data_IF_889408466755
#
_entry.id   IF_889408466755
#
_cell.length_a   1.000
_cell.length_b   1.000
_cell.length_c   1.000
_cell.angle_alpha   90.00
_cell.angle_beta   90.00
_cell.angle_gamma   90.00
#
_symmetry.space_group_name_H-M   'P 1'
#
loop_
_entity.id
_entity.type
_entity.pdbx_description
1 polymer ?
#
# COMPACT_ATOMS: atom_id res chain seq x y z
N UNK A 1 -5.88 5.61 -18.00
CA UNK A 1 -5.04 5.38 -16.94
C UNK A 1 -4.71 3.97 -16.61
N UNK A 2 -3.54 3.60 -16.52
CA UNK A 2 -3.70 2.43 -16.12
C UNK A 2 -3.49 2.59 -14.57
N UNK A 3 -2.88 3.14 -13.92
CA UNK A 3 -2.51 3.57 -12.40
C UNK A 3 -4.12 3.28 -11.68
N UNK A 4 -5.04 4.15 -11.69
CA UNK A 4 -6.23 3.91 -11.62
C UNK A 4 -6.80 2.42 -11.48
N UNK A 5 -6.28 1.17 -12.25
CA UNK A 5 -6.57 -0.46 -11.63
C UNK A 5 -6.12 -0.41 -10.20
N UNK A 6 -4.92 0.34 -9.97
CA UNK A 6 -4.47 0.06 -8.77
C UNK A 6 -4.92 0.16 -7.68
N UNK A 7 -5.21 1.91 -7.99
CA UNK A 7 -5.64 2.68 -7.11
C UNK A 7 -6.92 2.07 -6.49
N UNK A 8 -7.94 1.61 -7.49
CA UNK A 8 -9.13 1.06 -7.16
C UNK A 8 -9.00 -0.71 -6.26
N UNK A 9 -8.22 -1.42 -7.01
CA UNK A 9 -7.87 -2.57 -5.94
C UNK A 9 -7.01 -2.12 -4.62
N UNK A 10 -6.23 -1.01 -4.56
CA UNK A 10 -5.94 -0.54 -3.19
C UNK A 10 -7.08 -0.36 -1.98
N UNK A 11 -7.39 0.69 -2.55
CA UNK A 11 -8.92 0.74 -2.21
C UNK A 11 -9.91 -0.21 -1.52
N UNK A 12 -9.97 -1.30 -2.36
CA UNK A 12 -10.72 -2.36 -1.90
C UNK A 12 -10.15 -3.14 -1.15
N UNK A 13 -8.90 -3.11 -1.21
CA UNK A 13 -8.31 -4.10 0.18
C UNK A 13 -8.07 -3.26 1.23
N UNK A 14 -8.00 -1.65 1.36
CA UNK A 14 -8.45 -0.85 2.68
C UNK A 14 -9.76 -1.18 3.73
N UNK A 15 -10.92 -1.32 2.48
CA UNK A 15 -12.24 -1.18 2.63
C UNK A 15 -12.14 -2.64 3.43
N UNK A 16 -12.06 -3.90 3.09
CA UNK A 16 -11.28 -5.38 2.99
C UNK A 16 -11.06 -5.40 4.68
N UNK A 17 -9.65 -4.71 4.99
CA UNK A 17 -9.25 -4.91 5.66
C UNK A 17 -9.57 -4.03 7.11
N UNK A 18 -10.53 -2.90 6.77
CA UNK A 18 -11.38 -2.13 7.79
C UNK A 18 -12.27 -2.76 8.15
N UNK A 19 -13.14 -3.63 7.76
CA UNK A 19 -14.15 -4.52 7.96
C UNK A 19 -13.91 -5.22 8.89
N UNK A 20 -12.59 -6.08 8.49
CA UNK A 20 -12.33 -7.24 9.73
C UNK A 20 -11.83 -6.65 10.48
N UNK A 21 -11.24 -5.40 10.97
CA UNK A 21 -10.98 -4.62 12.35
C UNK A 21 -12.38 -4.63 12.58
N UNK A 22 -13.38 -3.67 12.07
CA UNK A 22 -14.68 -3.36 12.84
C UNK A 22 -15.60 -4.76 13.30
N UNK A 23 -15.21 -6.45 12.64
CA UNK A 23 -15.75 -7.56 13.02
C UNK A 23 -15.11 -8.02 14.71
N UNK A 24 -13.59 -7.95 14.21
CA UNK A 24 -12.94 -7.88 15.46
C UNK A 24 -13.82 -7.13 16.69
N UNK A 25 -13.65 -6.16 16.59
CA UNK A 25 -14.15 -5.22 17.28
C UNK A 25 -15.63 -5.78 17.94
N UNK A 26 -16.58 -5.91 16.97
CA UNK A 26 -18.15 -6.25 17.26
C UNK A 26 -18.47 -7.56 18.22
N UNK A 27 -16.98 -8.55 17.62
CA UNK A 27 -16.85 -9.97 18.46
C UNK A 27 -15.99 -9.60 19.72
N UNK A 28 -15.49 -9.09 20.26
CA UNK A 28 -14.93 -9.09 21.30
C UNK A 28 -15.19 -7.74 22.22
N UNK A 29 -16.23 -7.27 21.31
CA UNK A 29 -16.77 -5.82 22.39
C UNK A 29 -15.88 -4.80 22.51
N UNK A 30 -14.83 -4.48 22.12
CA UNK A 30 -13.97 -3.84 22.29
C UNK A 30 -14.15 -2.19 21.79
N UNK A 31 -14.42 -1.30 22.58
CA UNK A 31 -14.71 0.19 21.54
C UNK A 31 -13.09 0.82 21.34
N UNK A 32 -12.59 0.54 22.22
CA UNK A 32 -11.10 1.69 22.14
C UNK A 32 -9.62 0.87 22.28
N UNK A 33 -8.85 1.01 21.83
CA UNK A 33 -7.51 -0.06 21.79
C UNK A 33 -7.45 -1.56 20.89
N UNK A 34 -7.52 -2.55 21.90
CA UNK A 34 -7.28 -3.75 21.24
C UNK A 34 -7.69 -4.75 22.09
N UNK A 35 -8.23 -3.88 23.59
CA UNK A 35 -8.80 -4.97 24.67
C UNK A 35 -7.93 -6.29 24.98
N UNK A 36 -6.51 -6.27 24.77
CA UNK A 36 -5.83 -7.19 24.89
C UNK A 36 -5.87 -8.33 24.15
N UNK A 37 -6.70 -8.42 22.97
CA UNK A 37 -6.82 -9.48 22.28
C UNK A 37 -5.83 -9.48 21.06
N UNK A 38 -5.01 -10.40 21.04
CA UNK A 38 -3.80 -10.57 19.88
C UNK A 38 -4.47 -10.78 18.23
N UNK A 39 -5.48 -11.88 18.06
CA UNK A 39 -6.19 -11.33 16.72
C UNK A 39 -6.13 -9.58 16.75
N UNK A 40 -7.61 -9.07 16.68
CA UNK A 40 -7.28 -7.61 16.93
C UNK A 40 -6.09 -6.79 17.07
N UNK A 41 -5.06 -6.85 17.48
CA UNK A 41 -3.73 -6.27 17.61
C UNK A 41 -3.63 -6.01 16.28
N UNK A 42 -3.47 -8.16 15.66
CA UNK A 42 -2.87 -8.26 14.46
C UNK A 42 -3.74 -7.36 13.37
N UNK A 43 -5.28 -7.43 13.27
CA UNK A 43 -6.05 -6.71 12.33
C UNK A 43 -5.53 -5.34 12.39
N UNK A 44 -5.62 -4.29 13.56
CA UNK A 44 -5.45 -3.06 13.45
C UNK A 44 -4.18 -3.09 13.11
N UNK A 45 -2.83 -3.66 13.41
CA UNK A 45 -1.59 -3.43 12.85
C UNK A 45 -1.44 -3.35 10.73
N UNK A 46 -2.06 -4.44 11.03
CA UNK A 46 -2.48 -4.88 9.20
C UNK A 46 -3.14 -3.76 8.67
N UNK A 47 -4.21 -3.30 8.88
CA UNK A 47 -4.57 -2.12 8.52
C UNK A 47 -4.03 -0.76 8.58
N UNK A 48 -3.90 -0.83 9.81
CA UNK A 48 -2.82 0.67 9.88
C UNK A 48 -1.40 0.69 9.16
N UNK A 49 -0.62 -0.27 8.70
CA UNK A 49 0.17 -0.65 7.99
C UNK A 49 -0.19 -0.71 6.41
N UNK A 50 -1.22 -0.98 5.96
CA UNK A 50 -1.88 -0.93 4.70
C UNK A 50 -2.38 0.77 3.79
N UNK A 51 -2.64 1.25 5.60
CA UNK A 51 -3.16 2.62 5.15
C UNK A 51 -1.86 3.49 5.04
N UNK A 52 -0.98 3.25 5.62
CA UNK A 52 0.41 3.93 5.57
C UNK A 52 0.92 4.01 4.68
N UNK A 53 0.84 2.97 3.47
CA UNK A 53 1.47 2.33 2.72
C UNK A 53 1.07 2.76 0.96
N UNK A 54 -0.49 2.45 0.83
CA UNK A 54 -1.50 2.22 -0.18
C UNK A 54 -1.25 3.06 -0.50
N UNK A 55 -1.72 4.78 0.15
CA UNK A 55 -2.59 5.91 -0.14
C UNK A 55 -1.11 6.16 -1.02
N UNK A 56 -0.20 6.72 -0.36
CA UNK A 56 1.39 7.17 -0.60
C UNK A 56 1.57 6.36 -2.15
N UNK A 57 1.44 5.37 -1.81
CA UNK A 57 1.80 4.45 -3.21
C UNK A 57 1.06 4.56 -4.42
N UNK A 58 -0.13 4.68 -3.84
CA UNK A 58 -1.54 5.07 -5.04
C UNK A 58 -1.46 6.73 -5.92
N UNK A 59 -0.71 7.53 -4.70
CA UNK A 59 -0.61 8.94 -5.64
C UNK A 59 0.85 9.07 -6.48
N UNK A 60 2.08 8.14 -5.60
CA UNK A 60 3.51 8.03 -6.57
C UNK A 60 2.70 7.41 -8.03
N UNK A 61 2.03 6.38 -8.00
CA UNK A 61 1.73 5.97 -9.09
C UNK A 61 0.81 6.77 -10.01
N UNK A 62 0.14 7.44 -9.67
CA UNK A 62 -0.87 8.53 -10.75
C UNK A 62 0.20 9.25 -11.28
N UNK A 63 1.09 10.28 -10.04
CA UNK A 63 1.89 11.02 -10.18
C UNK A 63 2.98 10.97 -11.31
N UNK A 64 3.20 9.59 -11.47
CA UNK A 64 4.26 8.20 -12.83
C UNK A 64 3.61 8.46 -13.98
N UNK A 65 2.41 7.96 -13.74
CA UNK A 65 1.50 8.38 -15.52
C UNK A 65 1.23 9.39 -15.59
N UNK A 66 1.35 10.70 -14.93
CA UNK A 66 1.01 11.92 -15.14
C UNK A 66 2.16 12.68 -15.80
N UNK A 67 3.28 12.05 -15.11
CA UNK A 67 4.55 12.53 -15.86
C UNK A 67 4.87 11.87 -17.20
N UNK A 68 4.32 11.12 -17.39
CA UNK A 68 4.52 10.51 -18.86
C UNK A 68 5.27 9.40 -19.39
N UNK A 69 5.55 8.15 -17.29
CA UNK A 69 6.28 7.16 -17.73
C UNK A 69 5.55 6.06 -18.39
N UNK A 70 6.52 5.31 -18.55
CA UNK A 70 6.44 4.15 -19.73
C UNK A 70 5.24 3.26 -18.64
N UNK A 71 4.38 2.36 -19.53
CA UNK A 71 3.34 1.94 -18.98
C UNK A 71 3.90 0.78 -18.08
N UNK A 72 4.88 -0.39 -19.18
CA UNK A 72 5.68 -0.94 -18.08
C UNK A 72 6.01 -1.25 -16.86
N UNK A 73 6.75 0.05 -16.30
CA UNK A 73 7.30 0.57 -15.18
C UNK A 73 6.06 0.99 -14.34
N UNK A 74 4.29 1.71 -14.51
CA UNK A 74 3.62 1.73 -13.98
C UNK A 74 2.92 0.17 -13.39
N UNK A 75 2.90 -0.42 -14.74
CA UNK A 75 1.69 -1.87 -13.94
C UNK A 75 3.19 -2.63 -13.16
N UNK A 76 4.80 -2.59 -12.80
CA UNK A 76 5.88 -3.08 -12.40
C UNK A 76 5.46 -3.02 -10.79
N UNK A 77 5.26 -1.38 -10.76
CA UNK A 77 5.38 -0.79 -9.32
C UNK A 77 4.12 -1.23 -8.82
N UNK A 78 2.79 -1.24 -9.65
CA UNK A 78 1.76 -1.66 -9.27
C UNK A 78 1.03 -3.17 -8.75
N UNK A 79 2.05 -3.63 -9.22
CA UNK A 79 1.85 -5.26 -8.92
C UNK A 79 2.58 -5.74 -7.95
N UNK A 80 3.48 -4.97 -7.42
CA UNK A 80 4.70 -4.95 -6.59
C UNK A 80 4.23 -4.24 -5.50
N UNK A 81 3.41 -3.34 -5.32
CA UNK A 81 2.73 -2.52 -3.77
C UNK A 81 1.69 -3.75 -3.89
N UNK A 82 0.43 -4.31 -4.63
CA UNK A 82 -0.60 -4.84 -4.20
C UNK A 82 0.08 -6.35 -4.23
N UNK A 83 0.93 -7.22 -4.83
CA UNK A 83 1.45 -8.25 -4.02
C UNK A 83 2.12 -8.48 -3.21
N UNK A 84 2.90 -7.50 -2.57
CA UNK A 84 3.70 -6.95 -1.39
C UNK A 84 2.72 -6.77 -0.06
N UNK A 85 1.46 -6.14 -0.40
CA UNK A 85 0.57 -5.88 0.20
C UNK A 85 -0.31 -7.10 0.68
N UNK A 86 -0.19 -8.12 -0.43
CA UNK A 86 -1.22 -9.46 -0.16
C UNK A 86 -0.30 -10.70 0.23
N UNK A 87 1.06 -10.53 0.39
CA UNK A 87 1.67 -11.01 1.13
C UNK A 87 2.14 -10.43 2.73
N UNK A 88 2.03 -9.23 2.94
CA UNK A 88 1.85 -9.19 4.26
C UNK A 88 1.01 -9.40 4.84
N UNK A 89 -0.57 -8.79 4.15
CA UNK A 89 -1.51 -9.71 5.20
C UNK A 89 -1.52 -11.07 5.12
N UNK A 90 -0.85 -12.03 4.21
CA UNK A 90 -0.65 -13.37 4.82
C UNK A 90 -0.09 -14.07 5.75
N UNK A 91 1.72 -12.96 5.71
CA UNK A 91 1.94 -13.43 6.92
C UNK A 91 1.90 -12.83 8.17
N UNK A 92 1.03 -11.97 8.32
CA UNK A 92 0.80 -11.27 10.01
C UNK A 92 -0.06 -12.41 10.06
N UNK A 93 -1.04 -12.87 9.20
CA UNK A 93 -2.17 -13.51 9.31
C UNK A 93 -1.64 -14.96 9.84
N UNK A 94 -1.11 -15.82 9.34
CA UNK A 94 -0.65 -17.41 9.35
C UNK A 94 0.80 -17.09 10.37
N UNK A 95 1.01 -15.99 10.99
CA UNK A 95 2.28 -15.72 11.95
C UNK A 95 3.41 -16.60 10.87
N UNK A 96 3.40 -16.56 9.54
CA UNK A 96 4.61 -16.65 9.06
C UNK A 96 5.54 -15.37 9.31
N UNK A 97 6.60 -15.56 9.48
CA UNK A 97 7.79 -14.25 9.56
C UNK A 97 8.01 -14.01 8.20
N UNK A 98 8.32 -15.03 7.18
CA UNK A 98 8.86 -15.28 5.89
C UNK A 98 7.85 -14.22 4.85
N UNK A 99 6.84 -14.71 5.03
CA UNK A 99 6.14 -13.93 4.07
C UNK A 99 5.69 -12.56 4.63
N UNK A 100 5.43 -12.21 5.72
CA UNK A 100 5.55 -11.23 6.61
C UNK A 100 6.66 -9.75 5.79
N UNK A 101 7.70 -10.53 5.74
CA UNK A 101 8.96 -9.73 5.60
C UNK A 101 9.24 -9.70 4.05
N UNK A 102 8.87 -10.47 3.24
CA UNK A 102 8.77 -10.65 1.63
C UNK A 102 7.95 -9.77 1.22
N UNK A 103 6.75 -9.80 1.68
CA UNK A 103 5.44 -8.32 1.95
C UNK A 103 6.10 -6.83 1.62
N UNK A 104 6.53 -7.00 3.36
CA UNK A 104 7.15 -5.45 3.84
C UNK A 104 8.62 -5.22 2.66
N UNK A 105 9.14 -6.05 2.36
CA UNK A 105 10.62 -5.61 1.15
C UNK A 105 9.68 -5.07 -0.09
N UNK A 106 8.71 -5.85 -0.73
CA UNK A 106 8.19 -5.61 -1.65
C UNK A 106 7.32 -4.49 -2.00
N UNK A 107 7.05 -3.82 -1.08
CA UNK A 107 5.97 -3.01 -0.95
C UNK A 107 7.06 -1.85 -0.89
N UNK A 108 8.52 -1.85 0.06
CA UNK A 108 9.09 -0.47 0.11
C UNK A 108 10.24 -0.53 -1.25
N UNK A 109 10.44 -1.98 -1.71
CA UNK A 109 11.04 -1.68 -3.66
C UNK A 109 10.08 -1.51 -4.20
N UNK A 110 8.82 -1.39 -4.22
CA UNK A 110 7.91 -0.54 -5.21
C UNK A 110 7.46 0.88 -4.81
N UNK A 111 8.17 1.60 -3.62
CA UNK A 111 7.80 2.81 -3.43
C UNK A 111 9.22 3.35 -3.57
N UNK A 112 10.31 3.05 -3.12
CA UNK A 112 11.44 3.36 -3.65
C UNK A 112 11.57 3.38 -5.35
N UNK A 113 11.02 2.79 -5.72
CA UNK A 113 11.42 2.63 -7.57
C UNK A 113 10.29 3.58 -8.11
N UNK A 114 9.40 3.81 -7.36
CA UNK A 114 7.98 4.87 -7.58
C UNK A 114 8.72 6.32 -7.41
N UNK A 115 9.25 6.39 -6.26
CA UNK A 115 9.62 7.43 -5.67
C UNK A 115 10.91 8.29 -7.15
N UNK A 116 12.21 7.18 -7.10
CA UNK A 116 12.88 7.22 -8.45
C UNK A 116 13.06 7.52 -9.53
N UNK A 117 11.99 6.84 -9.92
CA UNK A 117 11.01 7.03 -11.41
C UNK A 117 10.58 8.46 -11.48
N UNK A 118 9.64 8.47 -10.56
CA UNK A 118 9.16 9.94 -10.58
C UNK A 118 10.13 10.90 -10.36
N UNK A 119 11.07 11.28 -10.05
CA UNK A 119 12.11 12.17 -9.91
C UNK A 119 13.07 12.03 -11.28
N UNK A 120 12.83 10.84 -11.98
CA UNK A 120 13.82 11.15 -13.10
C UNK A 120 12.83 11.50 -13.94
N UNK A 121 11.64 11.19 -14.12
CA UNK A 121 10.52 11.72 -14.92
C UNK A 121 9.53 13.07 -14.63
N UNK A 122 10.42 13.42 -13.73
CA UNK A 122 9.48 15.10 -13.58
C UNK A 122 9.94 16.03 -14.44
N UNK A 123 9.14 16.53 -14.47
CA UNK A 123 8.94 18.20 -15.40
C UNK A 123 10.46 19.13 -15.05
N UNK A 124 11.39 18.50 -14.98
CA UNK A 124 12.38 19.70 -14.11
C UNK A 124 12.36 20.98 -14.64
N UNK A 125 12.09 21.09 -16.47
CA UNK A 125 12.19 22.73 -17.02
C UNK A 125 10.85 23.10 -16.55
N UNK A 126 9.95 22.65 -15.85
CA UNK A 126 8.66 23.36 -15.36
C UNK A 126 9.47 23.99 -14.03
N UNK A 127 10.21 22.98 -13.04
CA UNK A 127 10.36 23.30 -11.90
C UNK A 127 12.02 24.45 -11.51
N UNK A 128 12.39 24.62 -12.18
CA UNK A 128 13.53 25.40 -12.38
C UNK A 128 13.12 26.52 -13.62
N UNK A 129 12.27 26.97 -14.20
CA UNK A 129 11.21 28.32 -14.65
C UNK A 129 11.28 29.14 -13.71
N UNK A 130 12.06 29.68 -12.92
CA UNK A 130 11.69 30.90 -12.48
C UNK A 130 11.25 31.85 -13.50
N UNK A 131 9.62 31.91 -13.50
CA UNK A 131 9.02 33.00 -14.40
C UNK A 131 9.57 34.39 -13.81
#
# INVERSE_FOLDING_TARGET
MVSALYVVLGALLLIKLSLDVVKLRMQYRVAYGDGGFYELQTAIRIHGNAVEYIPIGAILLVLMEMNGAIVAAIHLCGILLIVGRLFHYYGLYHREFRWRRSGMLATCVSLVLMTLLNLYYLPWELVFTLY
#
